data_IF_704994886358
#
_entry.id   IF_704994886358
#
_cell.length_a   1.000
_cell.length_b   1.000
_cell.length_c   1.000
_cell.angle_alpha   90.00
_cell.angle_beta   90.00
_cell.angle_gamma   90.00
#
_symmetry.space_group_name_H-M   'P 1'
#
loop_
_entity.id
_entity.type
_entity.pdbx_description
1 polymer ?
#
# COMPACT_ATOMS: atom_id res chain seq x y z
N UNK A 1 15.03 -0.18 5.44
CA UNK A 1 14.14 -1.39 5.97
C UNK A 1 14.76 -2.70 6.81
N UNK A 2 14.88 -3.74 6.15
CA UNK A 2 15.64 -4.73 6.56
C UNK A 2 16.67 -4.42 7.42
N UNK A 3 17.41 -3.38 7.88
CA UNK A 3 17.83 -2.60 9.48
C UNK A 3 17.29 -2.32 10.08
N UNK A 4 16.07 -1.83 10.19
CA UNK A 4 14.99 -1.68 10.90
C UNK A 4 14.13 -2.94 11.66
N UNK A 5 14.03 -3.99 11.09
CA UNK A 5 13.74 -4.82 11.48
C UNK A 5 14.80 -5.75 12.48
N UNK A 6 15.93 -5.50 11.47
CA UNK A 6 16.78 -6.15 12.55
C UNK A 6 17.17 -5.51 13.65
N UNK A 7 17.13 -3.71 13.66
CA UNK A 7 17.14 -3.32 15.39
C UNK A 7 15.81 -3.90 15.99
N UNK A 8 14.56 -3.98 15.62
CA UNK A 8 13.35 -4.38 16.27
C UNK A 8 13.77 -5.29 17.12
N UNK A 9 14.63 -6.71 16.26
CA UNK A 9 15.28 -7.92 16.98
C UNK A 9 16.59 -8.03 17.88
N UNK A 10 16.55 -6.74 18.05
CA UNK A 10 18.61 -6.13 18.62
C UNK A 10 17.95 -5.24 19.74
N UNK A 11 16.81 -5.09 19.95
CA UNK A 11 15.98 -4.40 21.21
C UNK A 11 15.93 -5.69 21.91
N UNK A 12 16.97 -6.02 22.54
CA UNK A 12 16.88 -7.02 23.84
C UNK A 12 15.57 -6.51 24.92
N UNK A 13 14.68 -6.77 24.68
CA UNK A 13 13.57 -7.27 25.31
C UNK A 13 13.22 -8.41 25.42
N UNK A 14 13.19 -9.78 26.12
CA UNK A 14 12.53 -10.99 26.03
C UNK A 14 11.01 -10.62 25.61
N UNK A 15 10.93 -9.80 24.78
CA UNK A 15 9.44 -9.78 24.73
C UNK A 15 9.09 -11.37 23.73
N UNK A 16 8.40 -11.97 24.55
CA UNK A 16 7.47 -13.03 23.78
C UNK A 16 6.95 -12.48 22.61
N UNK A 17 7.94 -12.85 21.35
CA UNK A 17 7.02 -12.85 20.33
C UNK A 17 5.95 -12.39 20.34
N UNK A 18 4.91 -11.51 20.12
CA UNK A 18 3.69 -11.17 19.46
C UNK A 18 3.52 -11.79 17.99
N UNK A 19 3.32 -13.18 18.56
CA UNK A 19 3.03 -14.04 17.07
C UNK A 19 1.29 -13.14 16.95
N UNK A 20 1.23 -12.51 16.48
CA UNK A 20 0.00 -11.77 16.13
C UNK A 20 -0.55 -13.00 15.27
N UNK A 21 -1.51 -13.85 16.19
CA UNK A 21 -2.61 -15.05 15.93
C UNK A 21 -3.00 -14.25 14.26
N UNK A 22 -2.57 -14.37 13.73
CA UNK A 22 -3.52 -14.19 12.27
C UNK A 22 -3.45 -15.45 10.98
N UNK A 23 -4.77 -15.99 11.20
CA UNK A 23 -4.65 -16.77 10.33
C UNK A 23 -5.27 -16.55 8.96
N UNK A 24 -4.13 -16.79 8.08
CA UNK A 24 -4.21 -16.31 6.65
C UNK A 24 -5.44 -16.50 5.84
N UNK A 25 -5.86 -18.05 6.56
CA UNK A 25 -7.02 -19.17 5.57
C UNK A 25 -8.08 -18.57 6.23
N UNK A 26 -8.37 -18.00 7.19
CA UNK A 26 -9.22 -17.90 7.31
C UNK A 26 -9.64 -16.13 6.91
N UNK A 27 -8.84 -15.51 7.25
CA UNK A 27 -8.90 -13.99 6.09
C UNK A 27 -8.98 -14.34 4.67
N UNK A 28 -8.22 -15.11 4.14
CA UNK A 28 -8.39 -15.80 2.70
C UNK A 28 -9.96 -15.86 2.64
N UNK A 29 -10.56 -16.70 3.27
CA UNK A 29 -12.27 -17.20 3.45
C UNK A 29 -13.62 -15.85 3.49
N UNK A 30 -12.34 -15.01 4.23
CA UNK A 30 -13.28 -13.42 4.57
C UNK A 30 -13.32 -12.63 3.34
N UNK A 31 -12.14 -12.33 2.80
CA UNK A 31 -12.13 -11.68 1.89
C UNK A 31 -12.58 -12.55 0.48
N UNK A 32 -13.23 -13.24 0.42
CA UNK A 32 -13.25 -14.39 -0.63
C UNK A 32 -12.53 -14.72 -1.65
N UNK A 33 -11.64 -14.51 -1.57
CA UNK A 33 -10.39 -14.85 -2.77
C UNK A 33 -10.02 -16.41 -2.91
N UNK A 34 -9.71 -16.92 -3.92
CA UNK A 34 -9.26 -18.27 -4.39
C UNK A 34 -7.76 -18.21 -3.57
N UNK A 35 -7.22 -16.92 -3.68
CA UNK A 35 -5.73 -17.14 -2.96
C UNK A 35 -5.26 -15.79 -3.09
N UNK A 36 -4.40 -15.99 -1.35
CA UNK A 36 -3.67 -14.55 -1.35
C UNK A 36 -2.16 -14.41 -2.01
N UNK A 37 -2.54 -13.13 -2.75
CA UNK A 37 -1.48 -12.59 -3.38
C UNK A 37 -0.59 -11.81 -3.13
N UNK A 38 0.61 -11.11 -3.51
CA UNK A 38 0.88 -10.15 -3.23
C UNK A 38 2.94 -9.98 -3.13
N UNK A 39 3.56 -9.32 -2.68
CA UNK A 39 4.96 -9.02 -2.26
C UNK A 39 5.79 -10.53 -1.59
N UNK A 40 6.37 -10.90 -2.92
CA UNK A 40 7.38 -12.18 -2.78
C UNK A 40 7.98 -11.50 -0.90
N UNK A 41 8.44 -12.64 -0.01
CA UNK A 41 8.83 -13.08 1.20
C UNK A 41 8.31 -11.95 2.65
N UNK A 42 6.93 -11.60 2.37
CA UNK A 42 6.03 -11.07 3.05
C UNK A 42 5.26 -11.93 3.21
N UNK A 43 4.96 -12.02 4.59
CA UNK A 43 3.49 -12.92 5.45
C UNK A 43 1.90 -11.61 4.82
N UNK A 44 0.72 -11.95 5.25
CA UNK A 44 -0.46 -11.08 4.74
C UNK A 44 -0.31 -10.19 5.71
N UNK A 45 -0.16 -10.32 6.83
CA UNK A 45 -0.27 -9.49 8.13
C UNK A 45 1.08 -8.35 7.70
N UNK A 46 2.14 -8.61 7.17
CA UNK A 46 3.40 -7.43 6.99
C UNK A 46 2.59 -6.78 5.63
N UNK A 47 2.30 -7.49 4.70
CA UNK A 47 1.64 -6.77 4.07
C UNK A 47 1.18 -5.62 3.73
N UNK A 48 -0.38 -5.99 4.80
CA UNK A 48 -0.95 -4.80 5.07
C UNK A 48 -0.64 -3.69 5.99
N UNK A 49 0.35 -3.95 6.64
CA UNK A 49 0.23 -2.90 7.86
C UNK A 49 2.00 -2.44 7.83
N UNK A 50 2.77 -3.02 6.76
CA UNK A 50 4.59 -2.61 6.66
C UNK A 50 5.30 -2.29 5.30
N UNK A 51 3.84 -2.67 4.68
CA UNK A 51 4.64 -2.42 3.17
C UNK A 51 3.29 -1.50 2.43
N UNK A 52 4.60 -0.31 1.07
CA UNK A 52 3.88 0.01 0.46
C UNK A 52 2.59 -0.51 0.10
N UNK A 53 1.99 0.40 -0.58
CA UNK A 53 0.40 -0.19 -1.32
C UNK A 53 0.27 0.68 -2.58
N UNK A 54 -0.05 -0.04 -3.87
CA UNK A 54 -0.37 0.81 -4.96
C UNK A 54 -1.88 0.23 -5.51
N UNK A 55 -2.96 0.94 -5.43
CA UNK A 55 -4.16 0.91 -5.39
C UNK A 55 -5.14 1.42 -6.65
N UNK A 56 -5.22 0.76 -7.66
CA UNK A 56 -6.43 1.42 -8.61
C UNK A 56 -7.82 1.88 -7.77
N UNK A 57 -8.01 2.75 -7.81
CA UNK A 57 -9.48 3.38 -7.05
C UNK A 57 -10.67 3.42 -8.20
N UNK A 58 -10.05 3.28 -9.02
CA UNK A 58 -11.14 3.51 -10.40
C UNK A 58 -10.74 3.68 -11.61
N UNK A 59 -11.01 2.91 -12.56
CA UNK A 59 -10.81 3.13 -14.00
C UNK A 59 -12.00 2.87 -14.50
N UNK A 60 -11.89 3.99 -15.89
CA UNK A 60 -13.39 4.48 -16.82
C UNK A 60 -13.05 4.58 -18.51
N UNK A 61 -13.43 4.53 -18.84
CA UNK A 61 -13.72 4.79 -20.43
C UNK A 61 -14.42 3.97 -21.00
N UNK A 62 -14.59 4.49 -22.28
CA UNK A 62 -15.57 4.10 -23.06
C UNK A 62 -17.09 4.39 -23.07
N UNK A 63 -17.88 3.60 -23.61
CA UNK A 63 -19.25 3.65 -22.97
C UNK A 63 -19.48 2.89 -21.91
N UNK A 64 -20.63 3.72 -21.33
CA UNK A 64 -21.37 3.36 -19.89
C UNK A 64 -22.33 3.45 -19.99
N UNK A 65 -23.13 3.18 -21.02
CA UNK A 65 -24.83 3.03 -21.14
C UNK A 65 -25.15 1.81 -21.18
N UNK A 66 -26.21 1.70 -20.98
CA UNK A 66 -27.21 0.62 -20.96
C UNK A 66 -27.12 0.08 -22.89
N UNK A 67 -27.06 -1.27 -22.97
CA UNK A 67 -26.58 -2.06 -24.40
C UNK A 67 -25.48 -2.11 -24.51
N UNK A 68 -25.22 -2.50 -25.70
CA UNK A 68 -23.49 -2.71 -26.74
C UNK A 68 -23.55 -1.10 -27.86
N UNK A 69 -22.17 -0.53 -27.56
CA UNK A 69 -21.75 0.36 -28.41
C UNK A 69 -20.53 0.32 -28.85
N UNK A 70 -20.79 0.04 -30.68
CA UNK A 70 -19.17 -0.52 -31.71
C UNK A 70 -18.66 1.06 -31.02
N UNK A 71 -18.04 1.29 -30.24
CA UNK A 71 -16.74 2.60 -30.32
C UNK A 71 -15.66 2.82 -29.89
N UNK A 72 -14.89 3.02 -30.52
CA UNK A 72 -13.11 3.21 -29.87
C UNK A 72 -13.36 4.94 -29.22
N UNK A 73 -12.73 4.01 -27.87
CA UNK A 73 -12.99 5.39 -26.80
C UNK A 73 -11.62 6.57 -27.46
N UNK A 74 -11.90 7.98 -27.32
CA UNK A 74 -11.13 8.65 -27.17
C UNK A 74 -10.56 8.95 -26.13
N UNK A 75 -10.59 8.63 -25.02
CA UNK A 75 -10.25 8.64 -23.49
C UNK A 75 -10.40 7.73 -22.68
N UNK A 76 -9.08 7.43 -21.81
CA UNK A 76 -9.89 6.68 -20.65
C UNK A 76 -8.98 7.07 -19.38
N UNK A 77 -9.14 6.94 -18.34
CA UNK A 77 -8.99 7.47 -17.01
C UNK A 77 -8.67 6.14 -16.09
N UNK A 78 -7.56 6.73 -14.90
CA UNK A 78 -7.76 5.66 -13.60
C UNK A 78 -7.35 7.21 -12.40
N UNK A 79 -7.92 6.53 -11.19
CA UNK A 79 -7.53 7.04 -9.91
C UNK A 79 -6.65 5.97 -9.95
N UNK A 80 -5.45 6.14 -8.94
CA UNK A 80 -4.42 5.68 -8.27
C UNK A 80 -4.33 6.03 -6.89
N UNK A 81 -3.85 5.32 -5.82
CA UNK A 81 -3.60 5.71 -4.78
C UNK A 81 -2.29 4.94 -4.36
N UNK A 82 -1.03 5.86 -3.28
CA UNK A 82 -0.45 5.30 -2.88
C UNK A 82 0.03 5.41 -1.17
N UNK A 83 -0.21 4.18 -0.56
CA UNK A 83 0.11 4.31 0.86
C UNK A 83 1.77 4.27 1.14
N UNK A 84 2.22 5.34 1.50
CA UNK A 84 3.96 5.16 1.96
C UNK A 84 3.93 4.21 3.67
N UNK A 85 4.76 4.20 3.22
CA UNK A 85 6.19 3.39 4.37
C UNK A 85 6.96 4.54 4.87
N UNK A 86 7.43 4.42 6.05
CA UNK A 86 8.65 5.23 6.54
C UNK A 86 9.95 5.19 5.70
N UNK A 87 10.26 6.04 5.36
CA UNK A 87 11.56 6.65 4.69
C UNK A 87 11.18 6.48 3.16
N UNK A 88 9.96 6.89 2.70
CA UNK A 88 9.47 7.12 1.35
C UNK A 88 8.59 8.36 1.63
N UNK A 89 9.49 9.26 0.77
CA UNK A 89 9.30 10.33 0.12
C UNK A 89 7.89 10.88 -0.74
N UNK A 90 6.49 11.68 -0.39
CA UNK A 90 5.80 11.39 -1.53
C UNK A 90 5.91 12.14 -2.76
N UNK A 91 7.14 13.18 -2.76
CA UNK A 91 7.35 13.77 -4.05
C UNK A 91 8.03 12.65 -5.24
N UNK A 92 8.88 12.07 -4.44
CA UNK A 92 9.95 11.04 -5.56
C UNK A 92 9.54 10.14 -5.64
N UNK A 93 8.03 9.12 -4.97
CA UNK A 93 7.23 8.60 -5.19
C UNK A 93 5.99 8.81 -6.24
N UNK A 94 5.42 10.22 -6.54
CA UNK A 94 4.56 10.74 -7.53
C UNK A 94 5.46 10.49 -8.88
N UNK A 95 6.87 10.90 -8.50
CA UNK A 95 7.65 11.22 -9.71
C UNK A 95 8.09 9.93 -9.99
N UNK A 96 8.66 9.31 -9.80
CA UNK A 96 8.79 7.67 -9.79
C UNK A 96 7.74 6.92 -10.76
N UNK A 97 6.19 7.21 -9.96
CA UNK A 97 5.13 6.19 -10.56
C UNK A 97 4.35 7.01 -12.41
N UNK A 98 4.69 8.27 -11.94
CA UNK A 98 4.58 9.56 -13.66
C UNK A 98 5.55 8.74 -14.57
N UNK A 99 6.68 8.44 -14.40
CA UNK A 99 8.11 8.16 -15.36
C UNK A 99 7.77 6.88 -15.88
N UNK A 100 7.12 5.75 -14.93
CA UNK A 100 6.70 4.04 -14.92
C UNK A 100 5.41 4.78 -16.16
N UNK A 101 4.41 5.20 -15.64
CA UNK A 101 3.05 5.19 -16.60
C UNK A 101 3.61 5.86 -17.61
N UNK A 102 4.46 6.56 -17.79
CA UNK A 102 5.00 7.11 -19.46
C UNK A 102 5.46 5.99 -19.76
N UNK A 103 6.64 5.38 -19.35
CA UNK A 103 7.65 4.33 -19.66
C UNK A 103 6.32 3.60 -20.38
N UNK A 104 5.72 3.20 -19.79
CA UNK A 104 4.61 1.73 -20.48
C UNK A 104 3.59 2.40 -21.44
N UNK A 105 3.38 3.20 -20.84
CA UNK A 105 2.64 3.52 -22.50
C UNK A 105 2.75 3.73 -23.80
N UNK A 106 2.11 3.95 -24.44
CA UNK A 106 1.93 3.35 -26.35
C UNK A 106 2.49 4.79 -26.38
N UNK A 107 3.41 4.84 -27.64
CA UNK A 107 3.71 6.36 -28.50
C UNK A 107 2.62 6.55 -28.63
N UNK A 108 1.32 6.25 -28.97
CA UNK A 108 0.53 6.77 -29.95
C UNK A 108 -0.69 7.59 -28.78
N UNK A 109 -0.59 7.27 -27.74
CA UNK A 109 -1.29 8.17 -26.97
C UNK A 109 -0.66 8.86 -26.19
N UNK A 110 -1.48 10.22 -25.83
CA UNK A 110 -0.70 11.31 -25.12
C UNK A 110 -1.88 10.90 -23.78
N UNK A 111 -0.41 10.80 -22.32
CA UNK A 111 -0.62 10.71 -21.35
C UNK A 111 -0.95 11.68 -20.41
N UNK A 112 -1.60 11.87 -19.49
CA UNK A 112 -1.66 13.33 -18.60
C UNK A 112 -1.78 12.56 -17.59
N UNK A 113 -0.85 12.98 -16.42
CA UNK A 113 -0.81 12.85 -14.86
C UNK A 113 -1.18 13.89 -14.06
N UNK A 114 -1.98 14.05 -13.00
CA UNK A 114 -1.97 14.69 -12.01
C UNK A 114 -2.00 14.27 -10.65
N UNK A 115 -0.89 15.14 -9.56
CA UNK A 115 -1.01 14.66 -8.61
C UNK A 115 -1.72 16.04 -8.18
N UNK A 116 -3.33 15.16 -6.74
CA UNK A 116 -3.93 15.83 -6.51
C UNK A 116 -3.17 16.22 -4.89
N UNK A 117 -3.04 15.02 -3.82
CA UNK A 117 -2.56 15.80 -3.00
C UNK A 117 -1.32 14.22 -2.24
N UNK A 118 -0.48 14.42 -1.43
CA UNK A 118 0.88 13.59 -0.78
C UNK A 118 0.57 14.51 0.42
N UNK A 119 1.79 13.42 1.11
CA UNK A 119 2.15 13.43 2.76
C UNK A 119 3.32 12.35 2.80
N UNK A 120 4.14 12.96 3.53
CA UNK A 120 5.15 11.87 4.04
C UNK A 120 4.82 10.98 4.98
N UNK A 121 5.09 9.79 4.65
CA UNK A 121 4.61 8.99 5.87
C UNK A 121 5.49 9.05 6.93
N UNK A 122 4.96 8.66 8.31
CA UNK A 122 5.36 9.47 9.57
C UNK A 122 5.42 7.74 10.67
N UNK A 123 6.62 7.96 11.15
CA UNK A 123 6.61 6.39 11.87
C UNK A 123 7.13 6.93 13.95
N UNK A 124 6.75 6.49 14.69
CA UNK A 124 6.73 6.90 15.66
C UNK A 124 7.69 5.47 16.46
N UNK A 125 8.52 6.18 17.05
CA UNK A 125 9.34 5.00 17.88
C UNK A 125 8.89 4.02 18.90
N UNK A 126 8.58 3.35 19.28
CA UNK A 126 8.23 2.42 19.90
C UNK A 126 8.84 2.30 21.57
N UNK A 127 9.16 3.19 21.71
CA UNK A 127 10.17 3.85 23.13
C UNK A 127 9.83 5.25 23.39
N UNK A 128 9.03 5.53 22.54
CA UNK A 128 8.09 7.03 22.36
C UNK A 128 7.06 7.17 24.27
N UNK A 129 7.31 7.80 24.88
CA UNK A 129 6.66 8.11 26.09
C UNK A 129 5.13 8.37 26.02
N UNK A 130 4.33 8.43 24.79
CA UNK A 130 3.51 8.33 25.00
C UNK A 130 2.46 7.07 24.58
N UNK A 131 3.73 6.48 23.55
CA UNK A 131 3.16 5.05 23.60
C UNK A 131 3.51 4.12 24.90
N UNK A 132 4.41 4.20 25.57
CA UNK A 132 4.83 3.76 26.70
C UNK A 132 3.10 3.66 27.71
N UNK A 133 2.97 5.16 28.01
CA UNK A 133 1.39 5.15 28.33
C UNK A 133 0.30 4.59 27.98
N UNK A 134 0.02 4.48 27.03
CA UNK A 134 -0.90 4.50 26.12
C UNK A 134 -1.05 2.33 26.35
N UNK A 135 0.28 1.88 26.17
CA UNK A 135 0.35 0.38 26.54
C UNK A 135 -0.21 -0.14 27.93
N UNK A 136 0.59 0.94 29.19
CA UNK A 136 0.41 0.50 30.51
C UNK A 136 -1.31 1.41 31.19
N UNK A 137 -1.47 2.21 29.64
CA UNK A 137 -3.53 2.04 30.27
C UNK A 137 -4.41 0.89 29.42
N UNK A 138 -3.50 0.58 28.21
CA UNK A 138 -4.01 -0.88 27.52
C UNK A 138 -4.29 -1.86 28.49
N UNK A 139 -3.16 -2.25 29.55
CA UNK A 139 -3.18 -3.28 30.19
C UNK A 139 -4.37 -3.44 31.45
N UNK A 140 -4.83 -2.28 31.47
CA UNK A 140 -5.84 -2.22 33.07
C UNK A 140 -7.29 -2.62 32.58
#
# INVERSE_FOLDING_TARGET
>A
MLEYQKKLKKSGTEDEDLELDFDEEEYRKLVGSPELCGEEGYSCIERRWARPTLDVNGIWGGFTGEGAKTVIPAKAYAKISCRLVPDQDDEEIAQLLEAEIRRLASPAVTVKVSVDHGGPAWMTSPDDPVLRAANVAAQK
#
